data_IF_891614732411
#
_entry.id   IF_891614732411
#
_cell.length_a   1.000
_cell.length_b   1.000
_cell.length_c   1.000
_cell.angle_alpha   90.00
_cell.angle_beta   90.00
_cell.angle_gamma   90.00
#
_symmetry.space_group_name_H-M   'P 1'
#
loop_
_entity.id
_entity.type
_entity.pdbx_description
1 polymer ?
#
# COMPACT_ATOMS: atom_id res chain seq x y z
N UNK A 1 0.72 12.24 -6.29
CA UNK A 1 1.74 11.21 -5.51
C UNK A 1 2.11 10.19 -7.19
N UNK A 2 3.03 9.77 -7.24
CA UNK A 2 2.97 8.54 -8.83
C UNK A 2 2.02 7.05 -8.14
N UNK A 3 1.84 7.16 -8.62
CA UNK A 3 1.20 5.50 -8.52
C UNK A 3 1.64 4.61 -9.09
N UNK A 4 2.66 4.25 -9.91
CA UNK A 4 3.29 3.51 -10.93
C UNK A 4 4.18 3.31 -9.17
N UNK A 5 4.86 4.20 -8.80
CA UNK A 5 5.94 3.37 -7.56
C UNK A 5 5.33 2.98 -6.44
N UNK A 6 4.24 2.62 -6.33
CA UNK A 6 3.07 2.00 -5.26
C UNK A 6 3.05 0.74 -5.53
N UNK A 7 2.72 0.71 -7.45
CA UNK A 7 2.61 -0.94 -8.01
C UNK A 7 3.90 -1.55 -7.70
N UNK A 8 4.95 -0.95 -8.13
CA UNK A 8 6.53 -1.40 -8.07
C UNK A 8 6.57 -1.93 -6.28
N UNK A 9 6.55 -1.08 -4.99
CA UNK A 9 6.30 -1.60 -3.76
C UNK A 9 5.29 -3.20 -3.59
N UNK A 10 4.00 -3.21 -3.83
CA UNK A 10 3.73 -3.90 -4.24
C UNK A 10 3.44 -5.05 -4.79
N UNK A 11 4.67 -4.90 -5.96
CA UNK A 11 5.07 -6.02 -6.71
C UNK A 11 6.05 -6.97 -6.56
N UNK A 12 6.96 -5.82 -5.52
CA UNK A 12 7.88 -6.56 -4.43
C UNK A 12 7.45 -7.55 -3.13
N UNK A 13 6.81 -6.90 -2.49
CA UNK A 13 5.77 -7.73 -1.55
C UNK A 13 5.17 -9.31 -2.26
N UNK A 14 4.25 -9.01 -3.28
CA UNK A 14 3.50 -9.87 -4.15
C UNK A 14 3.52 -10.04 -5.41
N UNK A 15 5.04 -10.77 -5.99
CA UNK A 15 4.67 -10.80 -7.41
C UNK A 15 3.84 -11.62 -8.04
N UNK A 16 3.14 -11.43 -9.63
CA UNK A 16 2.51 -12.32 -10.33
C UNK A 16 0.94 -11.32 -10.03
N UNK A 17 0.53 -10.54 -9.45
CA UNK A 17 -0.81 -10.13 -9.18
C UNK A 17 -0.33 -8.21 -9.92
N UNK A 18 -1.84 -8.47 -10.91
CA UNK A 18 -2.14 -7.04 -11.48
C UNK A 18 -2.43 -6.12 -10.64
N UNK A 19 -1.77 -5.43 -9.95
CA UNK A 19 -2.30 -4.36 -8.78
C UNK A 19 -2.73 -3.01 -9.88
N UNK A 20 -2.09 -2.82 -11.23
CA UNK A 20 -3.23 -1.36 -11.84
C UNK A 20 -4.39 -2.16 -11.84
N UNK A 21 -5.03 -3.46 -11.96
CA UNK A 21 -6.60 -3.70 -12.02
C UNK A 21 -7.14 -4.41 -11.04
N UNK A 22 -6.49 -4.97 -9.85
CA UNK A 22 -6.71 -5.14 -8.64
C UNK A 22 -6.93 -4.43 -7.68
N UNK A 23 -8.56 -4.24 -7.10
CA UNK A 23 -8.75 -4.09 -5.85
C UNK A 23 -9.60 -5.01 -4.87
N UNK A 24 -9.88 -4.60 -3.68
CA UNK A 24 -10.13 -5.12 -2.28
C UNK A 24 -9.39 -6.16 -1.90
N UNK A 25 -7.98 -5.61 -2.04
CA UNK A 25 -6.35 -6.53 -1.46
C UNK A 25 -6.51 -7.41 -0.51
N UNK A 26 -7.33 -6.80 0.45
CA UNK A 26 -7.40 -7.50 1.90
C UNK A 26 -8.85 -8.38 1.87
N UNK A 27 -9.95 -7.52 1.82
CA UNK A 27 -11.39 -8.99 1.61
C UNK A 27 -10.96 -10.14 0.63
N UNK A 28 -10.57 -10.20 -0.14
CA UNK A 28 -10.47 -10.73 -1.69
C UNK A 28 -8.78 -11.47 -1.55
N UNK A 29 -8.35 -11.31 -0.24
CA UNK A 29 -7.37 -11.84 0.04
C UNK A 29 -5.86 -11.94 -0.72
N UNK A 30 -6.00 -10.98 -1.52
CA UNK A 30 -4.77 -11.10 -2.36
C UNK A 30 -3.69 -10.73 -1.73
N UNK A 31 -3.99 -9.96 -0.76
CA UNK A 31 -2.77 -9.87 0.50
C UNK A 31 -3.02 -9.81 1.97
N UNK A 32 -2.24 -11.31 2.12
CA UNK A 32 -2.02 -11.66 3.22
C UNK A 32 -1.86 -10.69 4.52
N UNK A 33 -2.28 -10.71 5.97
CA UNK A 33 -1.73 -9.83 7.19
C UNK A 33 -0.29 -9.85 7.13
N UNK A 34 0.68 -10.90 7.00
CA UNK A 34 2.13 -10.73 6.91
C UNK A 34 2.28 -10.06 5.46
N UNK A 35 1.75 -9.90 3.98
CA UNK A 35 2.28 -9.21 3.50
C UNK A 35 1.63 -7.72 3.40
N UNK A 36 1.02 -7.33 4.42
CA UNK A 36 0.02 -6.15 4.85
C UNK A 36 1.24 -5.16 5.42
N UNK A 37 1.60 -6.26 6.38
CA UNK A 37 2.63 -5.13 7.48
C UNK A 37 4.27 -5.19 6.72
N UNK A 38 4.62 -6.17 5.76
CA UNK A 38 5.84 -6.00 4.97
C UNK A 38 5.37 -5.15 3.92
N UNK A 39 3.96 -4.66 2.98
CA UNK A 39 4.11 -3.58 2.72
C UNK A 39 4.03 -2.27 3.18
N UNK A 40 3.76 -1.90 4.50
CA UNK A 40 3.40 -0.77 5.75
C UNK A 40 5.05 -0.77 5.65
N UNK A 41 5.93 -1.15 5.83
CA UNK A 41 7.34 -1.05 6.20
C UNK A 41 8.43 -0.49 4.73
N UNK A 42 7.85 -1.54 3.31
CA UNK A 42 8.27 -0.71 2.14
C UNK A 42 7.75 0.35 1.90
N UNK A 43 6.78 0.92 1.89
CA UNK A 43 6.09 2.15 1.90
C UNK A 43 6.83 2.79 2.22
N UNK A 44 6.66 2.83 4.01
CA UNK A 44 7.65 3.68 4.96
C UNK A 44 8.63 4.34 4.39
N UNK A 45 9.83 3.22 3.81
CA UNK A 45 10.77 3.25 3.55
C UNK A 45 11.25 3.92 2.40
N UNK A 46 9.98 3.37 1.06
CA UNK A 46 10.70 4.19 0.14
C UNK A 46 9.91 5.43 -0.40
N UNK A 47 9.04 5.77 0.36
CA UNK A 47 8.47 7.08 0.50
C UNK A 47 8.73 8.13 1.56
N UNK A 48 9.78 7.78 2.46
CA UNK A 48 10.15 8.81 3.39
C UNK A 48 9.03 9.06 4.65
N UNK A 49 8.08 8.22 4.62
CA UNK A 49 6.84 8.52 5.80
C UNK A 49 6.37 7.66 6.74
N UNK A 50 5.81 7.61 7.77
CA UNK A 50 5.64 6.81 9.18
C UNK A 50 3.90 7.27 8.99
N UNK A 51 3.80 5.73 9.04
CA UNK A 51 2.42 5.33 8.37
C UNK A 51 2.06 4.67 9.98
N UNK A 52 0.90 4.84 10.71
CA UNK A 52 0.40 4.87 12.24
C UNK A 52 -0.68 3.63 11.81
N UNK A 53 -0.38 2.63 13.28
CA UNK A 53 -1.15 1.78 13.07
C UNK A 53 -2.92 2.09 12.88
N UNK A 54 -3.68 3.02 13.00
CA UNK A 54 -4.89 3.35 12.78
C UNK A 54 -5.12 3.38 11.29
N UNK A 55 -4.23 4.04 10.41
CA UNK A 55 -4.10 3.99 9.35
C UNK A 55 -4.07 2.51 9.15
N UNK A 56 -3.72 1.27 9.27
CA UNK A 56 -3.71 -0.08 8.90
C UNK A 56 -4.86 -0.97 8.74
N UNK A 57 -5.80 -0.05 7.93
CA UNK A 57 -7.36 -0.46 7.73
C UNK A 57 -7.68 -1.02 6.24
N UNK A 58 -8.64 -2.09 6.20
CA UNK A 58 -8.47 -1.80 5.26
C UNK A 58 -8.73 -1.21 3.63
N UNK A 59 -9.78 0.01 4.30
CA UNK A 59 -9.71 0.94 3.12
C UNK A 59 -8.55 1.90 2.48
N UNK A 60 -7.65 1.88 3.39
CA UNK A 60 -6.29 2.21 2.81
C UNK A 60 -5.88 1.41 2.07
N UNK A 61 -6.16 0.21 2.14
CA UNK A 61 -5.34 -0.82 1.80
C UNK A 61 -5.93 -1.72 0.52
N UNK A 62 -7.19 -0.91 0.04
CA UNK A 62 -8.30 -1.36 -1.05
C UNK A 62 -7.74 -1.29 -2.45
N UNK A 63 -7.15 -0.83 -2.83
CA UNK A 63 -6.32 -0.46 -4.13
C UNK A 63 -4.97 0.31 -3.98
N UNK A 64 -3.84 0.01 -5.22
CA UNK A 64 -3.04 0.56 -5.37
C UNK A 64 -2.84 2.27 -5.14
N UNK A 65 -4.55 2.62 -5.75
CA UNK A 65 -5.07 4.10 -5.89
C UNK A 65 -5.07 4.43 -4.45
N UNK A 66 -6.21 4.12 -3.26
CA UNK A 66 -6.00 4.18 -1.95
C UNK A 66 -5.01 4.17 -1.19
N UNK A 67 -4.07 3.66 -1.60
CA UNK A 67 -2.43 3.15 -1.08
C UNK A 67 -1.53 4.63 -1.05
N UNK A 68 -1.47 4.73 -2.40
CA UNK A 68 -1.84 6.18 -2.98
C UNK A 68 -1.92 7.55 -2.26
N UNK A 69 -3.31 7.23 -2.02
CA UNK A 69 -3.58 8.64 -1.20
C UNK A 69 -3.48 8.59 0.07
N UNK A 70 -3.24 7.29 0.92
CA UNK A 70 -2.63 6.71 1.99
C UNK A 70 -1.51 8.04 2.19
N UNK A 71 -0.33 7.09 1.05
CA UNK A 71 1.37 8.15 1.05
C UNK A 71 0.86 9.70 1.11
N UNK A 72 0.25 9.92 -0.20
CA UNK A 72 0.17 11.41 -0.44
C UNK A 72 -0.14 12.46 1.18
N UNK A 73 -1.09 11.35 1.92
CA UNK A 73 -1.82 12.49 3.27
C UNK A 73 -0.56 12.25 4.32
N UNK A 74 0.13 11.23 4.30
CA UNK A 74 1.18 11.61 5.05
C UNK A 74 2.18 12.19 4.77
N UNK A 75 2.66 12.43 3.39
CA UNK A 75 3.66 13.02 3.12
C UNK A 75 3.34 14.85 3.32
N UNK A 76 2.00 14.84 3.56
CA UNK A 76 1.56 16.51 3.88
C UNK A 76 1.62 16.45 5.52
N UNK A 77 1.37 15.64 6.07
CA UNK A 77 1.68 15.74 7.49
C UNK A 77 2.54 16.54 8.23
N UNK A 78 3.87 16.50 7.27
CA UNK A 78 5.10 16.35 7.87
C UNK A 78 5.46 18.06 7.09
#
# INVERSE_FOLDING_TARGET
MNIEKVIEVLNEVKPGVDFSKENDLVERHILSSMEIVMLVSELSEEFDVDIPLPEVVPENFYSAQTIAKLIERMEDED
#
